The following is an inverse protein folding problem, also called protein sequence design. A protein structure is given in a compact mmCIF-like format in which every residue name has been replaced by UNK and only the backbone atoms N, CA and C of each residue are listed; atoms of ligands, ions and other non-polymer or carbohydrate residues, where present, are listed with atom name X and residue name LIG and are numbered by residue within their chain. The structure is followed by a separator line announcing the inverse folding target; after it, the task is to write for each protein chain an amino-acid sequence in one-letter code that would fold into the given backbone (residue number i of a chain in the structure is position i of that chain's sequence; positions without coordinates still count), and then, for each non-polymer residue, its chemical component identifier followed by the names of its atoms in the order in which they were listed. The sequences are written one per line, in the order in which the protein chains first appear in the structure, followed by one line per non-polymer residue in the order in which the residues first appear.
data_IF_810525215030
#
_entry.id   IF_810525215030
#
_cell.length_a   1.000
_cell.length_b   1.000
_cell.length_c   1.000
_cell.angle_alpha   90.00
_cell.angle_beta   90.00
_cell.angle_gamma   90.00
#
_symmetry.space_group_name_H-M   'P 1'
#
loop_
_entity.id
_entity.type
_entity.pdbx_description
1 polymer ?
#
# COMPACT_ATOMS: atom_id res chain seq x y z
N UNK A 1 -23.66 17.54 16.85
CA UNK A 1 -24.32 17.43 15.62
C UNK A 1 -24.03 17.17 14.88
N UNK A 2 -24.56 15.71 14.17
CA UNK A 2 -24.14 15.09 12.42
C UNK A 2 -25.28 16.19 11.89
N UNK A 3 -24.85 16.37 10.80
CA UNK A 3 -25.25 17.08 9.87
C UNK A 3 -25.64 16.56 8.37
N UNK A 4 -26.55 17.08 8.16
CA UNK A 4 -27.10 16.31 6.58
C UNK A 4 -26.04 16.67 5.73
N UNK A 5 -25.09 17.47 5.33
CA UNK A 5 -23.87 17.86 5.07
C UNK A 5 -23.05 17.34 5.18
N UNK A 6 -22.47 17.00 6.38
CA UNK A 6 -21.95 15.82 6.81
C UNK A 6 -22.55 14.35 6.08
N UNK A 7 -23.42 13.33 5.87
CA UNK A 7 -23.55 12.56 5.68
C UNK A 7 -23.14 12.30 3.98
N UNK A 8 -23.64 13.68 3.38
CA UNK A 8 -23.76 14.01 2.09
C UNK A 8 -22.11 13.76 1.66
N UNK A 9 -21.51 14.13 3.09
CA UNK A 9 -19.73 14.16 2.67
C UNK A 9 -19.66 12.70 2.66
N UNK A 10 -19.96 11.74 3.62
CA UNK A 10 -19.52 10.76 3.58
C UNK A 10 -19.79 9.69 2.81
N UNK A 11 -20.86 10.41 2.21
CA UNK A 11 -21.61 9.13 1.11
C UNK A 11 -20.84 9.70 -0.06
N UNK A 12 -20.22 10.48 -0.91
CA UNK A 12 -19.39 11.12 -1.38
C UNK A 12 -18.11 10.79 -1.41
N UNK A 13 -17.04 10.50 -0.16
CA UNK A 13 -16.06 9.96 0.07
C UNK A 13 -16.09 8.47 0.21
N UNK A 14 -17.39 7.81 -0.34
CA UNK A 14 -17.35 6.10 -0.72
C UNK A 14 -17.53 6.11 -1.91
N UNK A 15 -18.12 7.02 -2.85
CA UNK A 15 -18.00 7.27 -3.79
C UNK A 15 -19.42 6.30 -4.59
N UNK A 16 -20.50 6.55 -3.54
CA UNK A 16 -21.48 5.88 -3.58
C UNK A 16 -22.31 6.88 -4.19
N UNK A 17 -23.39 5.85 -5.43
CA UNK A 17 -24.01 6.70 -6.27
C UNK A 17 -25.23 7.76 -5.47
N UNK A 18 -25.95 7.77 -6.01
CA UNK A 18 -27.51 8.58 -5.87
C UNK A 18 -28.26 7.30 -5.12
N UNK A 19 -28.63 6.65 -6.09
CA UNK A 19 -29.45 5.50 -5.94
C UNK A 19 -29.43 4.78 -4.61
N UNK A 20 -27.98 4.25 -4.73
CA UNK A 20 -27.46 3.49 -3.20
C UNK A 20 -27.28 4.03 -2.30
N UNK A 21 -27.35 5.63 -2.41
CA UNK A 21 -27.64 6.60 -1.10
C UNK A 21 -28.91 6.26 -0.55
N UNK A 22 -30.15 6.14 -1.60
CA UNK A 22 -31.67 6.27 -1.34
C UNK A 22 -31.27 4.32 -0.92
N UNK A 23 -30.59 3.21 -0.97
CA UNK A 23 -30.98 2.20 -0.74
C UNK A 23 -30.39 2.38 1.11
N UNK A 24 -29.03 2.81 0.70
CA UNK A 24 -28.60 2.71 2.84
C UNK A 24 -29.56 3.30 3.28
N UNK A 25 -30.29 4.59 2.96
CA UNK A 25 -31.05 5.35 3.87
C UNK A 25 -32.19 4.22 4.01
N UNK A 26 -32.69 4.17 3.20
CA UNK A 26 -33.37 2.67 3.02
C UNK A 26 -33.88 1.67 3.92
N UNK A 27 -32.52 1.16 3.63
CA UNK A 27 -31.94 0.28 4.81
C UNK A 27 -31.74 0.41 6.34
N UNK A 28 -30.95 1.93 6.37
CA UNK A 28 -31.19 1.94 8.06
C UNK A 28 -32.15 2.20 8.72
N UNK A 29 -33.23 2.70 7.89
CA UNK A 29 -34.36 3.24 8.45
C UNK A 29 -35.31 2.14 8.35
N UNK A 30 -35.06 1.14 7.91
CA UNK A 30 -35.77 -0.10 7.91
C UNK A 30 -37.26 0.11 6.99
N UNK A 31 -36.77 0.71 5.96
CA UNK A 31 -37.94 1.26 4.99
C UNK A 31 -38.48 2.53 5.20
N UNK A 32 -38.44 3.15 6.44
CA UNK A 32 -39.13 4.39 6.77
C UNK A 32 -38.75 5.46 5.93
N UNK A 33 -37.94 5.73 5.48
CA UNK A 33 -37.49 6.73 4.16
C UNK A 33 -36.70 6.23 2.97
N UNK A 34 -36.30 6.63 2.00
CA UNK A 34 -35.78 7.08 0.93
C UNK A 34 -34.33 8.26 1.53
N UNK A 35 -35.15 9.40 1.95
CA UNK A 35 -34.45 10.95 2.06
C UNK A 35 -34.20 11.14 3.11
N UNK A 36 -32.61 11.60 2.74
CA UNK A 36 -31.82 12.41 3.84
C UNK A 36 -32.07 13.05 4.66
N UNK A 37 -33.66 13.89 4.18
CA UNK A 37 -34.25 14.96 4.66
C UNK A 37 -35.10 14.35 5.96
N UNK A 38 -35.02 13.40 5.81
CA UNK A 38 -36.31 12.51 6.37
C UNK A 38 -35.71 11.87 7.45
N UNK A 39 -34.56 11.32 8.06
CA UNK A 39 -33.82 11.35 9.00
C UNK A 39 -34.01 11.84 10.50
N UNK A 40 -34.34 10.84 11.08
CA UNK A 40 -34.59 11.32 12.34
C UNK A 40 -32.71 11.75 12.82
N UNK A 41 -32.46 12.25 14.32
CA UNK A 41 -31.68 12.87 14.62
C UNK A 41 -30.81 11.93 15.15
N UNK A 42 -31.67 10.92 15.62
CA UNK A 42 -30.74 9.46 16.24
C UNK A 42 -29.73 8.83 14.89
N UNK A 43 -30.78 8.53 14.16
CA UNK A 43 -30.56 7.75 13.15
C UNK A 43 -29.45 9.08 11.59
N UNK A 44 -29.25 9.53 11.70
CA UNK A 44 -28.88 10.38 11.20
C UNK A 44 -27.27 10.50 11.72
N UNK A 45 -27.15 10.38 13.18
CA UNK A 45 -25.86 10.48 13.46
C UNK A 45 -25.00 8.83 13.69
N UNK A 46 -25.62 8.25 14.03
CA UNK A 46 -25.52 6.32 13.39
C UNK A 46 -24.93 6.19 12.01
N UNK A 47 -25.95 6.91 11.49
CA UNK A 47 -25.56 6.26 9.67
C UNK A 47 -24.07 7.04 9.79
N UNK A 48 -23.84 8.32 10.17
CA UNK A 48 -22.97 8.94 10.14
C UNK A 48 -21.61 8.55 10.60
N UNK A 49 -21.80 7.69 11.94
CA UNK A 49 -20.83 7.13 12.70
C UNK A 49 -20.54 6.06 11.91
N UNK A 50 -21.74 4.91 11.17
CA UNK A 50 -20.99 4.23 10.68
C UNK A 50 -20.21 3.85 9.31
N UNK A 51 -20.37 5.24 8.69
CA UNK A 51 -19.76 5.56 7.00
C UNK A 51 -18.97 5.58 7.55
N UNK A 52 -18.15 6.21 8.58
CA UNK A 52 -17.15 7.19 8.64
C UNK A 52 -16.07 6.06 9.76
N UNK A 53 -16.75 4.96 9.94
CA UNK A 53 -16.13 3.92 10.44
C UNK A 53 -15.75 2.84 9.44
N UNK A 54 -16.82 2.46 8.53
CA UNK A 54 -16.40 1.97 7.16
C UNK A 54 -14.89 2.64 6.48
N UNK A 55 -14.93 4.29 6.38
CA UNK A 55 -14.05 4.69 5.64
C UNK A 55 -12.85 4.64 6.41
N UNK A 56 -13.02 4.64 7.42
CA UNK A 56 -11.58 4.35 8.25
C UNK A 56 -10.75 2.76 8.22
N UNK A 57 -11.89 2.02 8.34
CA UNK A 57 -11.47 0.37 7.53
C UNK A 57 -10.66 0.46 6.85
N UNK A 58 -11.55 1.30 5.13
CA UNK A 58 -10.99 1.37 4.34
C UNK A 58 -9.23 1.78 4.14
N UNK A 59 -9.48 2.92 4.25
CA UNK A 59 -8.09 3.58 4.72
C UNK A 59 -6.88 2.66 5.59
N UNK A 60 -7.57 1.98 6.68
CA UNK A 60 -6.30 0.77 7.25
C UNK A 60 -6.47 -0.21 6.44
N UNK A 61 -7.25 -0.79 5.59
CA UNK A 61 -6.47 -1.68 4.57
C UNK A 61 -5.25 -1.36 3.94
N UNK A 62 -5.78 0.00 3.39
CA UNK A 62 -4.99 0.57 2.35
C UNK A 62 -3.36 0.94 2.76
N UNK A 63 -3.10 0.93 4.08
CA UNK A 63 -2.07 1.30 4.30
C UNK A 63 -1.38 0.10 5.16
N UNK A 64 -2.37 -1.04 5.57
CA UNK A 64 -1.89 -2.26 6.13
C UNK A 64 -1.52 -2.92 4.42
N UNK A 65 -1.92 -2.71 3.59
CA UNK A 65 -1.52 -2.97 2.06
C UNK A 65 -0.47 -2.43 1.39
N UNK A 66 -0.06 -1.46 2.05
CA UNK A 66 1.04 -0.67 1.49
C UNK A 66 2.44 -1.06 2.48
N UNK A 67 1.91 -1.22 3.75
CA UNK A 67 2.84 -1.83 4.79
C UNK A 67 3.23 -3.13 4.18
N UNK A 68 2.26 -3.99 4.23
CA UNK A 68 3.02 -5.72 3.46
C UNK A 68 3.65 -5.44 2.30
N UNK A 69 3.44 -4.86 1.28
CA UNK A 69 4.23 -4.42 0.08
C UNK A 69 5.51 -3.54 0.50
N UNK A 70 5.77 -2.72 1.19
CA UNK A 70 7.36 -2.23 1.43
C UNK A 70 8.00 -2.97 2.38
N UNK A 71 7.49 -3.89 3.69
CA UNK A 71 8.08 -5.06 4.24
C UNK A 71 8.39 -6.10 3.27
N UNK A 72 7.92 -6.21 1.94
CA UNK A 72 8.39 -7.16 1.04
C UNK A 72 9.64 -6.99 0.32
N UNK A 73 9.28 -5.25 0.04
CA UNK A 73 10.73 -4.92 -0.96
C UNK A 73 11.84 -4.80 0.11
N UNK A 74 11.69 -4.84 1.16
CA UNK A 74 13.10 -4.44 2.44
C UNK A 74 13.14 -5.84 2.43
N UNK A 75 12.67 -7.07 2.90
CA UNK A 75 12.89 -7.92 2.93
C UNK A 75 14.12 -8.61 1.33
N UNK A 76 13.37 -8.31 0.05
CA UNK A 76 14.41 -8.57 -0.55
C UNK A 76 15.54 -7.99 -0.91
N UNK A 77 15.63 -6.62 -0.70
CA UNK A 77 16.62 -5.64 -0.48
C UNK A 77 17.98 -5.78 0.11
N UNK A 78 17.12 -6.38 1.80
CA UNK A 78 18.10 -6.65 2.54
C UNK A 78 18.60 -8.13 1.99
N UNK A 79 18.15 -9.54 1.62
CA UNK A 79 18.52 -10.62 0.93
C UNK A 79 19.81 -10.18 -0.12
N UNK A 80 19.35 -9.32 -0.82
CA UNK A 80 20.06 -9.19 -1.84
C UNK A 80 21.16 -8.15 -1.85
N UNK A 81 21.47 -7.37 -0.53
CA UNK A 81 22.65 -6.98 -0.40
C UNK A 81 22.73 -5.28 -0.91
N UNK A 82 21.19 -4.84 -1.62
CA UNK A 82 20.61 -3.42 -1.64
C UNK A 82 20.71 -2.60 -0.67
N UNK A 83 19.87 -3.02 0.34
CA UNK A 83 20.11 -2.71 1.83
C UNK A 83 20.74 -3.18 3.29
N UNK A 84 21.66 -2.69 4.14
CA UNK A 84 22.74 -3.16 4.62
C UNK A 84 20.94 -2.50 6.06
N UNK A 85 21.31 -3.22 7.13
CA UNK A 85 20.13 -3.00 8.68
C UNK A 85 20.74 -1.50 9.07
N UNK A 86 21.99 -0.77 8.82
CA UNK A 86 21.70 0.54 9.71
C UNK A 86 22.29 1.91 8.77
N UNK A 87 22.03 1.42 7.04
CA UNK A 87 22.32 1.95 6.33
C UNK A 87 21.16 2.42 5.32
N UNK A 88 20.10 3.34 5.82
CA UNK A 88 19.40 3.57 4.68
C UNK A 88 19.54 5.06 3.15
N UNK A 89 20.53 5.23 3.43
CA UNK A 89 21.02 6.05 2.63
C UNK A 89 22.01 6.01 1.59
N UNK A 90 22.06 4.49 1.21
CA UNK A 90 22.64 3.74 0.09
C UNK A 90 21.11 3.30 -0.52
N UNK A 91 19.90 2.71 0.04
CA UNK A 91 18.70 2.59 -0.22
C UNK A 91 17.25 3.54 -0.95
N UNK A 92 17.59 4.47 -0.15
CA UNK A 92 17.22 5.77 -0.58
C UNK A 92 17.60 6.31 -1.84
N UNK A 93 19.13 5.85 -1.67
CA UNK A 93 19.38 6.81 -3.23
C UNK A 93 19.06 5.43 -4.67
N UNK A 94 19.31 4.38 -4.20
CA UNK A 94 18.86 3.64 -5.09
C UNK A 94 17.33 3.40 -5.47
N UNK A 95 16.65 3.86 -4.57
CA UNK A 95 15.07 4.10 -4.38
C UNK A 95 14.86 5.12 -5.30
N UNK A 96 15.52 6.31 -5.18
CA UNK A 96 15.18 7.59 -5.82
C UNK A 96 15.82 7.26 -7.24
N UNK A 97 16.95 7.13 -7.69
CA UNK A 97 17.94 7.04 -9.12
C UNK A 97 17.52 5.82 -9.86
N UNK A 98 17.54 4.46 -9.37
CA UNK A 98 17.43 2.89 -9.30
C UNK A 98 16.17 2.11 -9.63
N UNK A 99 15.27 2.59 -8.70
CA UNK A 99 14.03 2.11 -8.56
C UNK A 99 13.18 2.26 -9.76
N UNK A 100 12.04 1.80 -10.48
CA UNK A 100 11.23 2.09 -11.26
C UNK A 100 10.21 3.11 -10.72
N UNK A 101 10.02 3.62 -9.42
CA UNK A 101 9.38 4.35 -8.77
C UNK A 101 9.85 5.49 -8.75
N UNK A 102 11.23 6.04 -8.81
CA UNK A 102 12.07 6.61 -8.63
C UNK A 102 11.42 7.97 -7.22
N UNK A 103 11.17 7.33 -6.16
CA UNK A 103 10.25 7.81 -5.00
C UNK A 103 10.99 7.39 -4.04
N UNK A 104 11.38 7.81 -2.84
CA UNK A 104 11.53 7.09 -1.14
C UNK A 104 10.30 6.12 -1.11
N UNK A 105 10.43 5.12 -0.82
CA UNK A 105 9.50 3.96 -0.49
C UNK A 105 8.54 4.43 0.52
N UNK A 106 8.17 5.68 1.56
CA UNK A 106 6.93 5.94 2.11
C UNK A 106 6.06 6.52 1.24
N UNK A 107 6.49 7.30 0.06
CA UNK A 107 5.68 8.15 -0.68
C UNK A 107 5.23 7.63 -1.87
N UNK A 108 5.31 6.38 -2.42
CA UNK A 108 4.90 5.19 -2.76
C UNK A 108 3.77 4.95 -2.90
N UNK A 109 2.90 5.13 -3.90
CA UNK A 109 1.30 4.20 -4.54
C UNK A 109 1.28 2.85 -3.95
N UNK A 110 0.60 2.34 -3.91
CA UNK A 110 0.09 0.91 -4.00
C UNK A 110 0.45 0.36 -5.63
N UNK A 111 -0.11 1.00 -6.53
CA UNK A 111 0.75 0.48 -7.66
C UNK A 111 2.07 0.46 -7.89
N UNK A 112 2.92 2.04 -7.60
CA UNK A 112 4.10 1.83 -7.37
C UNK A 112 4.56 1.01 -6.51
N UNK A 113 4.27 0.82 -5.52
CA UNK A 113 4.92 -0.42 -4.67
C UNK A 113 4.84 -1.88 -5.83
N UNK A 114 3.78 -2.25 -6.26
CA UNK A 114 4.13 -3.10 -6.42
C UNK A 114 4.88 -3.22 -7.96
N UNK A 115 4.71 -2.26 -8.79
CA UNK A 115 5.92 -2.46 -9.84
C UNK A 115 7.39 -2.31 -9.29
N UNK A 116 7.39 -1.61 -8.20
CA UNK A 116 9.04 -2.08 -7.38
C UNK A 116 9.45 -3.57 -7.18
N UNK A 117 8.19 -4.28 -6.20
CA UNK A 117 8.08 -5.69 -6.27
C UNK A 117 8.51 -5.91 -6.93
N UNK A 118 7.72 -6.29 -8.39
CA UNK A 118 8.34 -6.66 -9.48
C UNK A 118 9.91 -6.54 -9.81
N UNK A 119 10.08 -5.17 -9.85
CA UNK A 119 11.98 -5.30 -9.90
C UNK A 119 12.85 -5.96 -9.21
N UNK A 120 12.38 -6.05 -8.03
CA UNK A 120 13.20 -6.28 -6.51
C UNK A 120 13.20 -8.13 -6.75
N UNK A 121 12.12 -8.70 -7.12
CA UNK A 121 11.90 -10.05 -7.77
C UNK A 121 13.06 -10.12 -8.98
N UNK A 122 12.75 -9.76 -9.81
CA UNK A 122 13.82 -9.79 -11.03
C UNK A 122 15.03 -9.83 -11.05
N UNK A 123 15.32 -8.72 -10.13
CA UNK A 123 16.64 -8.11 -9.68
C UNK A 123 17.28 -9.58 -9.06
N UNK A 124 16.30 -10.02 -7.44
CA UNK A 124 16.95 -11.23 -7.39
C UNK A 124 16.77 -12.38 -7.95
N UNK A 125 16.00 -13.14 -9.20
CA UNK A 125 16.16 -14.14 -9.42
C UNK A 125 17.17 -13.98 -11.08
N UNK A 126 17.96 -12.53 -11.52
CA UNK A 126 19.12 -12.36 -12.27
C UNK A 126 20.15 -12.88 -11.11
N UNK A 127 20.45 -12.36 -10.04
CA UNK A 127 21.38 -12.64 -9.23
C UNK A 127 21.38 -13.73 -9.12
N UNK A 128 20.36 -14.83 -8.53
CA UNK A 128 20.46 -16.04 -8.11
C UNK A 128 21.06 -17.12 -9.57
N UNK A 129 20.45 -16.38 -11.23
CA UNK A 129 20.81 -17.17 -11.94
C UNK A 129 22.36 -17.16 -12.48
N UNK A 130 22.91 -15.52 -11.68
CA UNK A 130 24.23 -15.42 -12.06
C UNK A 130 25.01 -16.15 -11.00
N UNK A 131 24.38 -16.66 -10.12
CA UNK A 131 25.25 -17.20 -8.53
C UNK A 131 25.37 -18.25 -9.26
N UNK A 132 24.65 -19.53 -10.01
CA UNK A 132 25.34 -20.64 -10.82
C UNK A 132 26.36 -20.51 -11.27
N UNK A 133 27.10 -19.42 -11.93
CA UNK A 133 27.74 -19.54 -12.81
C UNK A 133 29.22 -19.11 -11.74
N UNK A 134 29.71 -20.06 -11.70
CA UNK A 134 31.42 -20.28 -11.59
C UNK A 134 32.21 -18.58 -11.69
N UNK A 135 32.64 -17.94 -10.93
CA UNK A 135 33.72 -16.84 -11.19
C UNK A 135 32.49 -15.33 -10.99
N UNK A 136 31.44 -15.34 -11.16
CA UNK A 136 30.40 -14.31 -11.01
C UNK A 136 30.46 -13.77 -9.23
N UNK A 137 30.54 -12.49 -8.96
CA UNK A 137 30.18 -11.66 -8.00
C UNK A 137 29.08 -12.64 -7.20
N UNK A 138 27.96 -12.82 -7.40
CA UNK A 138 26.97 -13.23 -6.91
C UNK A 138 26.99 -14.82 -6.54
N UNK A 139 27.98 -15.54 -7.19
CA UNK A 139 28.13 -17.15 -7.24
C UNK A 139 29.40 -17.13 -5.72
N UNK A 140 30.82 -16.33 -5.39
CA UNK A 140 31.41 -15.78 -4.25
C UNK A 140 30.38 -15.10 -3.09
N UNK A 141 29.47 -14.58 -3.67
CA UNK A 141 28.77 -14.09 -2.30
C UNK A 141 27.52 -15.42 -1.90
N UNK A 142 27.42 -15.99 -2.50
CA UNK A 142 26.35 -17.61 -1.90
C UNK A 142 27.16 -18.30 -1.23
N UNK A 143 28.38 -18.46 -1.23
CA UNK A 143 29.21 -18.99 -0.31
C UNK A 143 29.89 -18.43 0.59
N UNK A 144 29.95 -17.08 0.91
CA UNK A 144 30.63 -16.60 1.69
C UNK A 144 31.94 -15.96 0.98
N UNK A 145 32.40 -16.51 0.12
CA UNK A 145 33.70 -15.71 -0.21
C UNK A 145 33.82 -15.18 -1.07
N UNK A 146 34.96 -13.85 -0.71
CA UNK A 146 35.64 -12.89 -1.79
C UNK A 146 35.68 -13.23 -3.16
N UNK A 147 35.45 -12.82 -4.02
CA UNK A 147 36.37 -12.49 -5.77
C UNK A 147 37.20 -12.25 -5.48
N UNK A 148 38.27 -13.02 -5.92
CA UNK A 148 39.70 -13.13 -5.97
C UNK A 148 40.01 -11.53 -6.78
N UNK A 149 40.87 -10.76 -6.89
CA UNK A 149 41.11 -9.63 -7.45
C UNK A 149 42.15 -10.35 -8.58
N UNK A 150 41.48 -9.92 -9.52
CA UNK A 150 42.28 -10.20 -10.98
C UNK A 150 43.66 -9.44 -10.78
N UNK A 151 44.73 -9.96 -10.67
CA UNK A 151 45.96 -9.14 -10.52
C UNK A 151 46.04 -9.05 -12.28
#
# INVERSE_FOLDING_TARGET
MATIKKLQTLFSKLGIDVHQRKTRINAWTSGRTQSAKELQEEELKDLCESLAAEINLQKKHIEDAKRLRRSTILKIATAEGIKEPNDWDTFNDFMLHKSVAKKLLPLCSIEELDRVILQFRALAQSNATSAQKAGTKAYYKQFGMQKPCSN
#
